data_IF_310965644564
#
_entry.id   IF_310965644564
#
_cell.length_a   1.000
_cell.length_b   1.000
_cell.length_c   1.000
_cell.angle_alpha   90.00
_cell.angle_beta   90.00
_cell.angle_gamma   90.00
#
_symmetry.space_group_name_H-M   'P 1'
#
loop_
_entity.id
_entity.type
_entity.pdbx_description
1 polymer ?
#
# COMPACT_ATOMS: atom_id res chain seq x y z
N UNK A 1 4.72 -23.83 -6.00
CA UNK A 1 5.34 -22.36 -6.16
C UNK A 1 4.16 -21.75 -6.89
N UNK A 2 3.26 -22.50 -7.46
CA UNK A 2 2.07 -22.17 -8.15
C UNK A 2 1.15 -21.89 -7.38
N UNK A 3 0.46 -22.17 -5.87
CA UNK A 3 -0.35 -22.12 -5.35
C UNK A 3 -0.88 -20.53 -4.91
N UNK A 4 -1.50 -20.25 -4.31
CA UNK A 4 -1.95 -19.07 -3.96
C UNK A 4 -1.54 -18.66 -3.19
N UNK A 5 -1.19 -19.21 -1.88
CA UNK A 5 -0.26 -19.40 -0.56
C UNK A 5 1.13 -18.28 -0.97
N UNK A 6 1.99 -19.19 -1.94
CA UNK A 6 3.30 -19.06 -2.53
C UNK A 6 3.17 -17.65 -3.00
N UNK A 7 2.20 -17.37 -3.90
CA UNK A 7 2.38 -16.62 -4.57
C UNK A 7 1.93 -14.94 -3.64
N UNK A 8 1.12 -15.09 -2.60
CA UNK A 8 1.07 -14.00 -1.86
C UNK A 8 2.25 -13.74 -1.03
N UNK A 9 3.13 -14.82 -0.77
CA UNK A 9 4.47 -14.38 0.15
C UNK A 9 5.21 -13.89 -1.14
N UNK A 10 5.49 -14.56 -2.14
CA UNK A 10 6.21 -13.64 -3.17
C UNK A 10 5.72 -12.46 -3.53
N UNK A 11 4.38 -11.64 -3.80
CA UNK A 11 3.92 -10.76 -3.59
C UNK A 11 4.04 -9.76 -2.82
N UNK A 12 4.27 -10.77 -1.28
CA UNK A 12 4.21 -9.59 -0.08
C UNK A 12 6.04 -9.14 0.05
N UNK A 13 6.83 -10.12 -0.62
CA UNK A 13 8.39 -9.85 -0.47
C UNK A 13 8.67 -8.85 -1.59
N UNK A 14 7.90 -8.72 -2.81
CA UNK A 14 8.41 -7.83 -3.75
C UNK A 14 7.85 -6.38 -3.14
N UNK A 15 7.07 -6.13 -2.71
CA UNK A 15 6.32 -4.91 -1.98
C UNK A 15 7.50 -4.53 -1.17
N UNK A 16 7.89 -5.34 0.03
CA UNK A 16 8.98 -5.17 1.10
C UNK A 16 9.80 -3.57 1.10
N UNK A 17 10.30 -3.77 -0.53
CA UNK A 17 11.04 -2.50 -0.46
C UNK A 17 10.54 -1.16 -0.54
N UNK A 18 9.14 -0.98 -1.38
CA UNK A 18 8.44 -0.07 -1.12
C UNK A 18 7.84 0.37 0.20
N UNK A 19 7.47 -0.69 1.19
CA UNK A 19 6.94 -0.45 2.19
C UNK A 19 8.57 0.30 3.19
N UNK A 20 9.29 -0.18 3.03
CA UNK A 20 10.65 0.12 3.77
C UNK A 20 10.82 1.44 3.43
N UNK A 21 10.85 1.79 1.98
CA UNK A 21 11.48 3.37 1.44
C UNK A 21 10.33 4.28 2.01
N UNK A 22 9.36 4.04 2.43
CA UNK A 22 7.91 4.87 2.77
C UNK A 22 8.20 4.95 4.58
N UNK A 23 7.84 3.58 5.10
CA UNK A 23 8.32 3.98 6.65
C UNK A 23 9.27 4.56 7.01
N UNK A 24 11.03 4.29 6.50
CA UNK A 24 12.25 4.92 6.53
C UNK A 24 12.17 6.50 6.08
N UNK A 25 11.53 7.10 5.36
CA UNK A 25 11.35 8.39 4.80
C UNK A 25 10.58 9.12 5.73
N UNK A 26 9.38 8.64 6.45
CA UNK A 26 8.29 9.06 7.41
C UNK A 26 9.24 8.97 8.80
N UNK A 27 10.08 8.02 9.08
CA UNK A 27 11.00 8.52 9.96
C UNK A 27 12.10 8.99 10.19
N UNK A 28 12.66 9.22 9.41
CA UNK A 28 13.80 10.46 9.20
C UNK A 28 13.37 11.29 9.30
N UNK A 29 11.90 12.08 9.03
CA UNK A 29 10.88 13.14 9.05
C UNK A 29 10.80 13.43 10.72
N UNK A 30 10.88 12.56 11.73
CA UNK A 30 10.34 12.83 12.98
C UNK A 30 11.66 13.89 13.20
N UNK A 31 11.23 15.09 14.10
CA UNK A 31 12.20 15.78 14.67
C UNK A 31 12.97 14.99 15.78
N UNK A 32 14.59 15.03 15.57
CA UNK A 32 15.78 14.68 16.45
C UNK A 32 15.02 15.01 17.96
N UNK A 33 14.59 16.33 18.18
CA UNK A 33 14.60 17.39 18.96
C UNK A 33 13.49 16.44 20.35
N UNK A 34 12.36 16.16 19.05
CA UNK A 34 11.42 15.12 20.23
C UNK A 34 11.65 14.04 20.55
N UNK A 35 12.42 13.15 20.35
CA UNK A 35 13.60 12.18 20.65
C UNK A 35 14.23 12.26 21.64
N UNK A 36 14.90 13.51 21.54
CA UNK A 36 16.06 14.20 22.85
C UNK A 36 15.24 14.44 23.49
N UNK A 37 14.35 15.16 23.55
CA UNK A 37 13.26 15.29 24.49
C UNK A 37 13.10 14.34 25.59
N UNK A 38 12.97 12.98 24.74
CA UNK A 38 12.49 11.72 25.07
C UNK A 38 13.87 11.35 26.12
N UNK A 39 14.31 11.15 25.17
CA UNK A 39 15.67 10.65 25.89
C UNK A 39 16.10 11.22 27.48
N UNK A 40 15.74 12.16 27.62
CA UNK A 40 16.71 13.45 28.93
C UNK A 40 15.65 13.39 29.45
N UNK A 41 14.30 12.92 29.42
CA UNK A 41 12.85 13.12 30.21
C UNK A 41 13.51 11.35 30.85
N UNK A 42 14.71 10.43 30.32
CA UNK A 42 14.21 8.65 30.96
C UNK A 42 14.15 7.81 30.33
N UNK A 43 13.55 8.27 29.11
CA UNK A 43 13.12 7.08 28.39
C UNK A 43 14.08 5.65 27.67
N UNK A 44 13.66 4.78 27.61
CA UNK A 44 14.43 3.84 26.99
C UNK A 44 14.37 4.16 25.68
N UNK A 45 15.51 3.29 24.58
CA UNK A 45 15.44 3.48 23.27
C UNK A 45 13.95 3.27 22.96
N UNK A 46 13.43 1.70 23.12
CA UNK A 46 12.45 1.22 22.85
C UNK A 46 10.86 2.08 23.52
N UNK A 47 10.81 2.89 24.61
CA UNK A 47 10.23 4.06 25.06
C UNK A 47 9.83 5.10 24.05
N UNK A 48 10.84 4.96 23.53
CA UNK A 48 11.67 6.14 22.16
C UNK A 48 10.57 5.81 21.30
N UNK A 49 10.69 4.81 20.52
CA UNK A 49 10.36 4.10 19.77
C UNK A 49 8.92 4.10 19.53
N UNK A 50 8.03 3.48 20.63
CA UNK A 50 6.78 3.06 21.03
C UNK A 50 6.45 4.19 21.15
N UNK A 51 6.50 5.13 21.68
CA UNK A 51 5.96 5.84 22.48
C UNK A 51 6.26 7.61 21.87
N UNK A 52 7.13 7.63 21.20
CA UNK A 52 7.05 8.91 20.63
C UNK A 52 7.34 8.50 18.67
N UNK A 53 8.19 7.51 18.42
CA UNK A 53 8.38 7.82 17.17
C UNK A 53 7.21 6.93 16.07
N UNK A 54 6.57 6.01 16.46
CA UNK A 54 5.79 5.18 15.75
C UNK A 54 4.44 6.05 15.63
N UNK A 55 3.70 6.66 17.26
CA UNK A 55 2.78 7.67 16.80
C UNK A 55 2.69 8.65 15.79
N UNK A 56 3.91 9.34 15.96
CA UNK A 56 4.27 10.16 15.17
C UNK A 56 4.04 9.64 13.46
N UNK A 57 4.66 8.67 13.04
CA UNK A 57 4.81 8.03 11.71
C UNK A 57 3.67 7.55 11.32
N UNK A 58 2.72 7.38 12.21
CA UNK A 58 1.68 6.32 11.87
C UNK A 58 0.30 7.00 10.66
N UNK A 59 -0.18 8.18 10.60
CA UNK A 59 -0.30 8.50 9.37
C UNK A 59 0.08 8.31 7.75
N UNK A 60 1.47 8.79 8.16
CA UNK A 60 2.50 8.02 6.59
C UNK A 60 2.37 6.19 6.63
N UNK A 61 2.35 5.45 7.56
CA UNK A 61 2.59 3.96 7.79
C UNK A 61 0.85 3.73 7.08
N UNK A 62 -0.10 4.56 7.57
CA UNK A 62 -1.61 4.16 7.08
C UNK A 62 -1.64 4.98 5.60
N UNK A 63 -0.76 5.51 4.98
CA UNK A 63 -0.85 5.91 3.27
C UNK A 63 -0.37 4.82 2.84
N UNK A 64 0.97 4.50 3.09
CA UNK A 64 1.68 3.44 2.64
C UNK A 64 1.15 2.07 2.02
N UNK A 65 0.29 1.87 3.37
CA UNK A 65 -0.53 0.62 3.59
C UNK A 65 -1.51 0.99 2.45
N UNK A 66 -2.63 2.08 2.32
CA UNK A 66 -3.24 2.19 1.18
C UNK A 66 -2.75 1.70 -0.07
N UNK A 67 -1.21 2.54 -0.29
CA UNK A 67 -0.96 2.85 -1.36
C UNK A 67 -0.17 1.46 -2.14
N UNK A 68 0.24 0.58 -1.30
CA UNK A 68 0.63 -0.94 -1.19
C UNK A 68 -0.59 -1.73 -1.52
N UNK A 69 -1.45 -1.53 -1.06
CA UNK A 69 -3.13 -2.03 -1.29
C UNK A 69 -3.24 -1.82 -3.26
N UNK A 70 -3.30 -0.62 -3.58
CA UNK A 70 -3.82 -0.35 -4.51
C UNK A 70 -2.45 -1.31 -5.66
N UNK A 71 -1.15 -1.32 -5.58
CA UNK A 71 0.00 -1.62 -5.68
C UNK A 71 -0.52 -3.46 -6.02
N UNK A 72 -0.84 -3.74 -5.29
CA UNK A 72 -1.51 -5.06 -5.12
C UNK A 72 -2.23 -5.94 -5.84
N UNK A 73 -3.32 -4.54 -6.15
CA UNK A 73 -4.35 -5.07 -7.14
C UNK A 73 -4.07 -4.57 -8.92
N UNK A 74 -2.94 -4.40 -8.72
CA UNK A 74 -2.25 -4.23 -10.43
C UNK A 74 -1.18 -5.41 -10.55
N UNK A 75 -1.09 -6.45 -9.49
CA UNK A 75 -0.31 -7.33 -9.77
C UNK A 75 -0.12 -7.70 -11.00
N UNK A 76 -0.27 -7.40 -12.14
CA UNK A 76 -0.35 -8.70 -13.74
C UNK A 76 0.61 -9.28 -14.01
N UNK A 77 1.91 -9.06 -13.68
CA UNK A 77 3.02 -9.80 -14.48
C UNK A 77 3.50 -11.30 -13.49
N UNK A 78 3.52 -10.73 -12.08
CA UNK A 78 3.32 -11.75 -11.36
C UNK A 78 2.28 -13.19 -11.58
N UNK A 79 1.30 -12.53 -11.47
CA UNK A 79 -0.20 -13.64 -11.42
C UNK A 79 -0.01 -13.95 -13.12
N UNK A 80 0.21 -13.36 -13.76
CA UNK A 80 0.54 -13.99 -15.48
C UNK A 80 1.13 -15.35 -15.38
N UNK A 81 2.24 -15.15 -14.55
CA UNK A 81 3.76 -16.54 -14.79
C UNK A 81 3.29 -17.42 -13.83
N UNK A 82 2.91 -16.81 -12.21
CA UNK A 82 2.96 -17.97 -11.20
C UNK A 82 1.38 -18.02 -11.50
N UNK A 83 0.44 -17.39 -11.36
CA UNK A 83 -0.81 -17.71 -11.11
C UNK A 83 -2.30 -18.31 -12.16
N UNK A 84 -1.60 -18.27 -13.50
CA UNK A 84 -2.82 -18.61 -14.70
C UNK A 84 -2.12 -20.44 -14.77
N UNK A 85 -1.08 -20.76 -14.45
CA UNK A 85 -1.30 -22.48 -14.91
C UNK A 85 -2.29 -22.66 -13.43
N UNK A 86 -2.40 -22.20 -12.91
CA UNK A 86 -3.08 -22.72 -11.86
C UNK A 86 -4.79 -22.39 -11.83
N UNK A 87 -5.11 -21.55 -12.68
CA UNK A 87 -5.94 -20.92 -13.29
C UNK A 87 -6.74 -19.92 -11.76
N UNK A 88 -5.04 -19.41 -10.95
CA UNK A 88 -5.51 -18.68 -10.06
C UNK A 88 -5.33 -16.94 -10.33
N UNK A 89 -6.29 -16.33 -11.02
CA UNK A 89 -6.34 -14.83 -11.58
C UNK A 89 -7.04 -13.64 -10.39
N UNK A 90 -5.73 -12.31 -10.79
CA UNK A 90 -6.57 -11.36 -10.25
C UNK A 90 -7.50 -10.18 -11.69
N UNK A 91 -8.04 -9.49 -11.25
CA UNK A 91 -8.98 -9.03 -12.15
C UNK A 91 -8.04 -8.49 -13.30
N UNK A 92 -6.85 -7.92 -13.50
CA UNK A 92 -6.31 -7.66 -14.63
C UNK A 92 -5.37 -8.76 -15.39
N UNK A 93 -5.29 -9.97 -15.10
CA UNK A 93 -5.01 -11.54 -15.81
C UNK A 93 -6.34 -11.98 -16.58
N UNK A 94 -7.20 -11.72 -15.65
CA UNK A 94 -8.62 -12.42 -15.86
C UNK A 94 -9.21 -11.42 -17.46
N UNK A 95 -9.24 -10.01 -17.28
CA UNK A 95 -9.31 -8.93 -18.26
C UNK A 95 -8.29 -9.27 -19.38
N UNK A 96 -7.51 -9.54 -19.38
CA UNK A 96 -6.24 -9.94 -20.57
C UNK A 96 -6.65 -11.18 -20.88
N UNK A 97 -6.98 -12.24 -20.11
CA UNK A 97 -7.67 -13.70 -20.76
C UNK A 97 -8.46 -13.37 -21.76
N UNK A 98 -9.44 -12.40 -21.38
CA UNK A 98 -10.59 -12.25 -21.99
C UNK A 98 -9.99 -11.44 -23.12
N UNK A 99 -9.71 -10.66 -23.08
CA UNK A 99 -9.30 -10.04 -24.67
C UNK A 99 -8.59 -10.90 -25.55
N UNK A 100 -7.55 -11.57 -25.25
CA UNK A 100 -6.36 -12.36 -25.96
C UNK A 100 -6.78 -14.16 -25.95
N UNK A 101 -7.45 -14.82 -25.05
CA UNK A 101 -7.04 -16.34 -24.97
C UNK A 101 -8.39 -16.94 -25.20
N UNK A 102 -9.65 -15.89 -25.02
CA UNK A 102 -11.00 -16.96 -25.33
C UNK A 102 -11.44 -17.46 -26.31
N UNK A 103 -11.15 -16.84 -27.66
CA UNK A 103 -11.47 -16.82 -28.87
C UNK A 103 -12.14 -15.48 -29.25
N UNK A 104 -13.50 -15.66 -29.41
CA UNK A 104 -14.10 -14.26 -29.33
C UNK A 104 -13.78 -13.21 -28.51
N UNK A 105 -13.62 -12.10 -28.64
CA UNK A 105 -13.57 -11.26 -27.65
C UNK A 105 -14.67 -11.07 -26.89
N UNK A 106 -15.10 -11.18 -25.28
CA UNK A 106 -16.16 -10.99 -24.74
C UNK A 106 -16.38 -9.58 -24.41
N UNK A 107 -16.20 -8.46 -25.14
CA UNK A 107 -16.53 -6.67 -24.73
C UNK A 107 -17.37 -6.48 -23.70
N UNK A 108 -18.98 -7.16 -23.65
CA UNK A 108 -19.78 -7.01 -22.72
C UNK A 108 -18.92 -7.62 -21.35
N UNK A 109 -18.38 -8.41 -20.95
CA UNK A 109 -18.32 -8.87 -20.17
C UNK A 109 -17.05 -8.27 -19.25
N UNK A 110 -16.10 -7.86 -20.21
CA UNK A 110 -14.64 -7.04 -20.16
C UNK A 110 -15.44 -5.67 -19.72
N UNK A 111 -16.53 -4.99 -20.19
CA UNK A 111 -17.18 -3.80 -19.87
C UNK A 111 -17.61 -3.91 -17.96
N UNK A 112 -17.88 -5.12 -18.12
CA UNK A 112 -19.01 -5.50 -16.96
C UNK A 112 -17.44 -5.48 -15.83
N UNK A 113 -16.32 -5.72 -16.07
CA UNK A 113 -15.45 -6.47 -14.79
C UNK A 113 -14.95 -5.40 -14.76
N UNK A 114 -14.49 -4.09 -16.06
CA UNK A 114 -13.96 -2.76 -16.45
C UNK A 114 -15.19 -1.68 -15.58
N UNK A 115 -16.29 -1.88 -15.23
CA UNK A 115 -16.85 -0.85 -14.11
C UNK A 115 -16.84 -1.31 -12.36
N UNK A 116 -17.09 -2.74 -12.11
CA UNK A 116 -16.90 -3.36 -10.70
C UNK A 116 -15.23 -2.77 -10.15
N UNK A 117 -13.92 -3.16 -11.13
CA UNK A 117 -13.10 -2.08 -11.00
C UNK A 117 -13.04 -1.19 -10.65
N UNK A 118 -13.69 0.04 -11.42
CA UNK A 118 -14.07 1.47 -11.74
C UNK A 118 -14.71 1.75 -10.00
N UNK A 119 -15.92 0.62 -9.31
CA UNK A 119 -16.84 0.68 -8.22
C UNK A 119 -15.55 0.24 -7.04
N UNK A 120 -15.12 -0.55 -7.32
CA UNK A 120 -13.80 -0.87 -5.71
C UNK A 120 -12.99 0.20 -5.96
N UNK A 121 -12.40 1.20 -7.09
CA UNK A 121 -11.34 2.10 -6.87
C UNK A 121 -11.63 3.16 -6.81
N UNK A 122 -13.03 3.90 -6.80
CA UNK A 122 -13.55 5.02 -6.20
C UNK A 122 -13.37 5.18 -4.82
N UNK A 123 -14.25 4.22 -3.89
CA UNK A 123 -13.97 4.10 -2.17
C UNK A 123 -12.71 4.06 -2.09
N UNK A 124 -11.83 3.43 -2.73
CA UNK A 124 -10.30 3.76 -1.70
C UNK A 124 -9.54 4.85 -2.25
N UNK A 125 -9.92 5.40 -3.68
CA UNK A 125 -9.14 6.75 -3.62
C UNK A 125 -10.10 7.87 -2.64
N UNK A 126 -11.35 7.70 -2.32
CA UNK A 126 -11.92 8.39 -1.23
C UNK A 126 -11.44 8.02 0.33
N UNK A 127 -10.88 6.80 0.46
CA UNK A 127 -10.14 7.00 1.80
C UNK A 127 -8.89 7.26 1.80
N UNK A 128 -8.27 7.09 0.57
CA UNK A 128 -6.67 7.66 0.71
C UNK A 128 -6.62 9.15 0.96
N UNK A 129 -7.79 9.90 -0.03
CA UNK A 129 -7.71 11.49 0.12
C UNK A 129 -8.18 12.06 1.93
N UNK A 130 -8.90 11.25 2.46
CA UNK A 130 -9.35 10.88 3.63
C UNK A 130 -8.05 11.16 4.67
N UNK A 131 -7.42 9.81 4.40
CA UNK A 131 -6.17 9.49 5.28
C UNK A 131 -4.78 10.73 4.67
N UNK A 132 -4.80 11.32 4.05
CA UNK A 132 -4.31 12.30 3.34
C UNK A 132 -4.45 13.58 3.91
N UNK A 133 -5.48 14.14 4.19
CA UNK A 133 -6.09 15.25 4.85
C UNK A 133 -5.90 15.08 6.67
N UNK A 134 -5.81 13.67 7.00
CA UNK A 134 -5.28 13.60 8.16
C UNK A 134 -3.73 13.67 8.45
N UNK A 135 -3.06 13.25 7.24
CA UNK A 135 -1.71 13.32 7.59
C UNK A 135 -0.88 14.82 7.30
N UNK A 136 -1.99 15.71 6.53
CA UNK A 136 -1.45 17.08 6.25
C UNK A 136 -1.70 17.70 7.37
N UNK A 137 -2.34 17.87 8.22
CA UNK A 137 -3.32 17.95 9.87
C UNK A 137 -1.78 18.36 10.39
N UNK A 138 -1.11 16.70 10.66
CA UNK A 138 0.20 16.68 11.33
C UNK A 138 1.09 17.38 10.95
N UNK A 139 1.30 17.50 9.94
CA UNK A 139 2.54 17.92 9.01
C UNK A 139 2.08 20.05 9.14
N UNK A 140 1.05 20.57 9.40
CA UNK A 140 0.66 21.87 8.82
C UNK A 140 0.76 22.39 10.59
N UNK A 141 0.77 21.26 11.53
CA UNK A 141 1.30 21.83 13.38
C UNK A 141 3.11 21.61 13.23
N UNK A 142 3.89 21.32 12.30
CA UNK A 142 5.11 21.43 12.55
C UNK A 142 5.78 22.57 11.25
N UNK A 143 5.01 22.67 10.86
CA UNK A 143 5.04 23.95 10.08
C UNK A 143 5.33 25.39 10.60
N UNK A 144 4.13 25.77 12.14
CA UNK A 144 4.18 26.85 12.71
C UNK A 144 4.58 27.05 13.78
N UNK A 145 6.09 26.35 13.88
CA UNK A 145 6.86 26.01 15.21
C UNK A 145 8.04 26.97 14.81
N UNK A 146 8.09 27.20 13.56
CA UNK A 146 9.65 28.42 13.21
C UNK A 146 9.19 29.52 12.78
#
# INVERSE_FOLDING_TARGET
IYDMSSIVVIAGLTHVPHAYLYISSALRSVGSDVEEAARTAGASPWQVMTSVSLPMVRPSILYATVLLFFLGLEVFGLMLVLGDPEGNMVLATYLYKLTNKMGTPSYNLMAAVAVVLICITIPLVMLQRRLMRTANRFVTMKGKAS
#
